data_IF_988411350195
#
_entry.id   IF_988411350195
#
_cell.length_a   1.000
_cell.length_b   1.000
_cell.length_c   1.000
_cell.angle_alpha   90.00
_cell.angle_beta   90.00
_cell.angle_gamma   90.00
#
_symmetry.space_group_name_H-M   'P 1'
#
loop_
_entity.id
_entity.type
_entity.pdbx_description
1 polymer ?
#
# COMPACT_ATOMS: atom_id res chain seq x y z
N UNK A 1 0.27 -12.51 2.76
CA UNK A 1 -0.40 -11.46 3.50
C UNK A 1 0.86 -11.32 4.51
N UNK A 2 0.68 -9.80 4.98
CA UNK A 2 1.67 -9.40 6.14
C UNK A 2 0.47 -8.38 6.84
N UNK A 3 1.69 -7.68 7.91
CA UNK A 3 1.13 -7.24 9.11
C UNK A 3 1.48 -5.42 8.73
N UNK A 4 0.19 -4.26 8.79
CA UNK A 4 0.43 -3.09 8.26
C UNK A 4 0.33 -2.72 9.73
N UNK A 5 0.87 -1.67 10.31
CA UNK A 5 0.82 -1.20 11.07
C UNK A 5 0.93 0.52 11.42
N UNK A 6 -0.21 1.29 11.95
CA UNK A 6 -0.89 2.60 11.12
C UNK A 6 -0.74 2.98 12.90
N UNK A 7 -0.56 3.96 13.20
CA UNK A 7 -0.76 4.30 14.62
C UNK A 7 -0.58 3.70 15.20
N UNK A 8 -0.23 2.55 15.86
CA UNK A 8 -0.35 1.79 16.76
C UNK A 8 -0.83 0.50 16.63
N UNK A 9 -1.83 0.49 15.82
CA UNK A 9 -3.15 -0.92 15.46
C UNK A 9 -2.32 -1.19 14.37
N UNK A 10 -2.30 -2.47 14.55
CA UNK A 10 -1.93 -3.48 13.98
C UNK A 10 -2.88 -4.33 12.96
N UNK A 11 -2.71 -4.73 11.38
CA UNK A 11 -3.64 -5.47 10.79
C UNK A 11 -2.91 -6.10 9.59
N UNK A 12 -3.64 -7.36 9.41
CA UNK A 12 -3.11 -7.96 8.32
C UNK A 12 -3.58 -7.59 7.47
N UNK A 13 -2.70 -7.20 6.02
CA UNK A 13 -3.47 -7.13 4.96
C UNK A 13 -2.69 -7.87 3.85
N UNK A 14 -3.58 -7.96 2.75
CA UNK A 14 -3.25 -8.51 1.27
C UNK A 14 -2.86 -7.98 0.82
N UNK A 15 -1.87 -8.00 0.11
CA UNK A 15 -0.54 -7.52 -1.14
C UNK A 15 -1.15 -8.11 -1.83
N UNK A 16 -1.12 -7.50 -2.95
CA UNK A 16 -1.24 -7.97 -4.31
C UNK A 16 -0.19 -7.92 -5.59
N UNK A 17 0.57 -8.44 -5.68
CA UNK A 17 2.13 -8.62 -5.98
C UNK A 17 2.34 -8.90 -7.29
N UNK A 18 2.71 -8.52 -8.39
CA UNK A 18 2.90 -8.43 -9.49
C UNK A 18 4.66 -8.35 -9.79
N UNK A 19 5.04 -9.36 -10.17
CA UNK A 19 6.67 -9.22 -10.48
C UNK A 19 7.07 -8.98 -12.11
N UNK A 20 7.53 -8.04 -12.70
CA UNK A 20 7.85 -7.44 -13.48
C UNK A 20 9.58 -8.05 -14.28
N UNK A 21 9.90 -9.03 -13.32
CA UNK A 21 10.89 -9.95 -13.74
C UNK A 21 12.67 -9.27 -13.16
N UNK A 22 13.64 -9.49 -13.91
CA UNK A 22 15.14 -9.07 -13.32
C UNK A 22 15.87 -9.08 -14.37
N UNK A 23 16.51 -7.97 -14.20
CA UNK A 23 17.48 -7.52 -15.18
C UNK A 23 18.93 -6.89 -14.33
N UNK A 24 20.02 -7.86 -15.34
CA UNK A 24 21.57 -6.79 -14.32
C UNK A 24 21.37 -5.87 -15.53
N UNK A 25 22.15 -4.70 -14.53
CA UNK A 25 22.85 -3.53 -14.79
C UNK A 25 24.03 -3.57 -15.49
N UNK A 26 24.69 -2.49 -16.34
CA UNK A 26 26.14 -2.50 -16.57
C UNK A 26 27.35 -3.00 -16.33
N UNK A 27 26.92 -2.52 -14.84
CA UNK A 27 27.97 -2.67 -13.48
C UNK A 27 27.86 -3.92 -13.16
N UNK A 28 27.15 -5.41 -13.48
CA UNK A 28 26.63 -6.29 -13.20
C UNK A 28 25.77 -6.57 -11.90
N UNK A 29 25.45 -5.16 -11.30
CA UNK A 29 24.54 -5.39 -10.02
C UNK A 29 23.11 -6.26 -10.75
N UNK A 30 22.22 -7.42 -9.90
CA UNK A 30 21.12 -7.90 -10.06
C UNK A 30 19.97 -6.74 -9.63
N UNK A 31 19.15 -6.35 -10.81
CA UNK A 31 17.63 -5.81 -10.61
C UNK A 31 16.50 -6.97 -10.36
N UNK A 32 15.78 -6.42 -9.53
CA UNK A 32 14.31 -6.71 -9.63
C UNK A 32 13.37 -6.10 -9.95
N UNK A 33 12.22 -5.88 -10.24
CA UNK A 33 11.41 -4.67 -10.13
C UNK A 33 9.65 -5.34 -9.56
N UNK A 34 8.76 -5.26 -9.27
CA UNK A 34 7.67 -5.07 -8.58
C UNK A 34 6.76 -3.90 -8.62
N UNK A 35 5.47 -4.71 -8.94
CA UNK A 35 4.16 -3.78 -8.37
C UNK A 35 3.68 -3.90 -7.65
N UNK A 36 2.96 -3.54 -6.26
CA UNK A 36 1.97 -4.42 -5.25
C UNK A 36 0.69 -3.17 -5.25
N UNK A 37 -0.85 -3.57 -4.85
CA UNK A 37 -2.02 -3.08 -4.53
C UNK A 37 -2.13 -3.59 -3.36
N UNK A 38 -3.20 -2.96 -2.70
CA UNK A 38 -3.69 -3.55 -1.91
C UNK A 38 -4.74 -2.05 -0.97
N UNK A 39 -6.19 -2.43 -1.11
CA UNK A 39 -7.02 -1.75 -0.12
C UNK A 39 -7.72 -1.39 0.66
N UNK A 40 -7.23 -0.64 2.04
CA UNK A 40 -7.68 -0.85 3.23
C UNK A 40 -8.67 0.22 3.84
N UNK A 41 -9.58 -0.51 4.95
CA UNK A 41 -10.48 1.38 5.64
C UNK A 41 -9.56 1.82 6.66
N UNK A 42 -9.80 3.12 6.65
CA UNK A 42 -9.04 4.44 7.21
C UNK A 42 -9.51 4.07 8.77
N UNK A 43 -10.88 3.35 9.01
CA UNK A 43 -11.52 3.47 10.28
C UNK A 43 -11.11 2.02 11.26
N UNK A 44 -10.25 1.02 10.51
CA UNK A 44 -9.82 0.10 10.90
C UNK A 44 -8.66 0.17 11.83
N UNK A 45 -7.97 1.45 11.60
CA UNK A 45 -6.62 2.22 11.80
C UNK A 45 -6.89 3.00 12.97
N UNK A 46 -8.29 3.08 13.30
CA UNK A 46 -8.68 4.16 14.33
C UNK A 46 -8.96 5.83 13.74
N UNK A 47 -8.50 6.02 12.58
CA UNK A 47 -8.99 6.87 11.99
C UNK A 47 -10.57 7.29 12.03
N UNK A 48 -11.58 7.81 12.44
CA UNK A 48 -12.62 7.54 12.96
C UNK A 48 -13.32 9.06 12.04
N UNK A 49 -12.70 10.25 12.24
CA UNK A 49 -12.93 11.65 11.93
C UNK A 49 -13.46 11.67 10.47
N UNK A 50 -14.91 12.25 10.58
CA UNK A 50 -15.39 12.37 9.36
C UNK A 50 -16.24 14.05 9.55
N UNK A 51 -16.99 14.83 8.25
CA UNK A 51 -17.57 15.88 8.23
C UNK A 51 -18.55 15.01 7.55
N UNK A 52 -19.94 15.64 7.58
CA UNK A 52 -20.60 15.37 7.19
C UNK A 52 -20.74 16.70 5.91
N UNK A 53 -21.30 16.80 4.65
CA UNK A 53 -21.17 17.98 3.71
C UNK A 53 -22.57 18.19 3.89
N UNK A 54 -22.60 19.45 3.06
CA UNK A 54 -23.77 19.90 3.05
C UNK A 54 -24.73 19.26 1.53
N UNK A 55 -23.89 18.94 0.73
CA UNK A 55 -24.28 18.54 -0.38
C UNK A 55 -24.60 17.08 -0.21
N UNK A 56 -24.47 16.52 1.02
CA UNK A 56 -24.73 14.62 1.92
C UNK A 56 -23.29 14.24 1.55
N UNK A 57 -23.81 13.02 1.96
CA UNK A 57 -22.17 12.37 2.13
C UNK A 57 -21.33 12.64 3.32
N UNK A 58 -19.92 11.92 3.00
CA UNK A 58 -18.99 12.37 4.15
C UNK A 58 -18.20 13.20 3.47
N UNK A 59 -17.26 14.11 4.25
CA UNK A 59 -15.67 14.23 3.51
C UNK A 59 -14.84 13.61 3.43
N UNK A 60 -14.58 12.58 3.74
CA UNK A 60 -13.59 11.66 3.98
C UNK A 60 -13.83 10.29 3.34
N UNK A 61 -13.63 10.14 2.83
CA UNK A 61 -13.64 8.32 2.25
C UNK A 61 -12.84 7.10 3.12
N UNK A 62 -13.82 6.24 3.39
CA UNK A 62 -12.94 5.15 3.81
C UNK A 62 -12.17 4.34 3.12
N UNK A 63 -11.68 4.21 2.21
CA UNK A 63 -10.95 3.05 1.34
C UNK A 63 -10.34 3.57 1.02
N UNK A 64 -8.86 3.34 1.74
CA UNK A 64 -7.60 3.79 0.90
C UNK A 64 -6.92 2.91 -0.04
N UNK A 65 -6.51 3.07 -0.97
CA UNK A 65 -5.82 2.53 -2.08
C UNK A 65 -4.81 2.83 -1.78
N UNK A 66 -3.53 1.79 -1.71
CA UNK A 66 -1.89 1.42 -1.82
C UNK A 66 -1.78 0.93 -2.69
N UNK A 67 -0.38 1.63 -3.81
CA UNK A 67 0.32 1.29 -4.74
C UNK A 67 1.36 1.51 -4.31
N UNK A 68 2.31 0.59 -4.50
CA UNK A 68 3.53 0.17 -4.38
C UNK A 68 4.53 0.35 -6.07
N UNK A 69 5.05 0.79 -6.20
CA UNK A 69 6.24 1.03 -7.73
C UNK A 69 7.70 -0.06 -6.73
N UNK A 70 8.13 -0.57 -6.84
CA UNK A 70 9.56 -1.49 -5.95
C UNK A 70 10.32 -1.94 -6.85
N UNK A 71 11.51 -1.09 -6.89
CA UNK A 71 12.61 -1.95 -7.34
C UNK A 71 13.73 -2.22 -6.57
N UNK A 72 14.21 -3.58 -6.67
CA UNK A 72 15.40 -4.29 -5.57
C UNK A 72 17.29 -4.32 -6.27
N UNK A 73 17.58 -4.48 -5.54
CA UNK A 73 19.31 -4.73 -5.99
C UNK A 73 19.53 -5.77 -5.01
N UNK A 74 20.19 -6.95 -5.35
CA UNK A 74 20.86 -7.55 -4.81
C UNK A 74 21.80 -7.10 -4.35
N UNK A 75 21.94 -7.48 -2.67
CA UNK A 75 23.08 -7.36 -1.86
C UNK A 75 24.08 -7.91 -2.21
#
# INVERSE_FOLDING_TARGET
VGDLTIKGITREVVLNVESHGSSKDPWGNEHAGFTAETSISRKEFGLLWNAVLETGGFAVGDVVKINLDVELVRA
#
